data_IF_270427409749
#
_entry.id   IF_270427409749
#
_cell.length_a   1.000
_cell.length_b   1.000
_cell.length_c   1.000
_cell.angle_alpha   90.00
_cell.angle_beta   90.00
_cell.angle_gamma   90.00
#
_symmetry.space_group_name_H-M   'P 1'
#
loop_
_entity.id
_entity.type
_entity.pdbx_description
1 polymer ?
#
# COMPACT_ATOMS: atom_id res chain seq x y z
N UNK A 1 4.91 -19.65 9.91
CA UNK A 1 4.38 -18.41 11.08
C UNK A 1 4.53 -17.33 9.87
N UNK A 2 3.29 -16.30 10.26
CA UNK A 2 2.93 -15.25 8.86
C UNK A 2 4.37 -14.08 9.95
N UNK A 3 4.74 -13.84 8.57
CA UNK A 3 5.89 -12.77 8.38
C UNK A 3 5.00 -11.28 8.30
N UNK A 4 5.23 -10.64 9.59
CA UNK A 4 4.83 -9.26 9.33
C UNK A 4 5.86 -8.12 8.98
N UNK A 5 5.13 -7.41 7.90
CA UNK A 5 6.13 -6.20 7.68
C UNK A 5 6.71 -5.41 8.36
N UNK A 6 7.77 -4.83 8.09
CA UNK A 6 8.44 -3.83 9.50
C UNK A 6 8.16 -2.73 8.81
N UNK A 7 7.80 -1.19 9.43
CA UNK A 7 7.61 0.02 9.49
C UNK A 7 8.72 0.34 8.77
N UNK A 8 8.22 1.57 8.10
CA UNK A 8 9.06 2.49 6.94
C UNK A 8 9.89 3.15 8.10
N UNK A 9 11.18 2.54 7.71
CA UNK A 9 12.25 3.24 8.11
C UNK A 9 12.81 4.94 7.85
N UNK A 10 13.01 5.58 8.70
CA UNK A 10 12.65 7.27 9.05
C UNK A 10 13.74 7.35 7.87
N UNK A 11 15.12 7.19 7.81
CA UNK A 11 15.69 7.71 6.20
C UNK A 11 15.12 7.60 5.02
N UNK A 12 13.74 6.42 4.92
CA UNK A 12 13.15 5.84 3.74
C UNK A 12 12.08 7.18 3.54
N UNK A 13 11.02 7.32 4.87
CA UNK A 13 10.15 8.58 5.56
C UNK A 13 10.70 9.71 4.52
N UNK A 14 11.85 10.33 4.91
CA UNK A 14 12.12 11.71 4.81
C UNK A 14 12.56 11.43 3.07
N UNK A 15 13.00 10.45 2.44
CA UNK A 15 13.54 10.54 0.97
C UNK A 15 12.58 10.60 0.84
N UNK A 16 11.55 9.95 0.59
CA UNK A 16 9.69 9.86 0.21
C UNK A 16 8.81 11.06 0.27
N UNK A 17 8.96 11.91 1.65
CA UNK A 17 8.52 13.17 1.55
C UNK A 17 8.84 14.40 0.70
N UNK A 18 10.74 14.46 0.54
CA UNK A 18 11.09 15.66 0.18
C UNK A 18 10.96 15.22 -1.17
N UNK A 19 11.00 14.04 -1.81
CA UNK A 19 11.47 13.63 -3.46
C UNK A 19 10.12 13.27 -4.03
N UNK A 20 9.23 13.18 -3.38
CA UNK A 20 7.67 12.68 -4.11
C UNK A 20 6.42 13.34 -3.19
N UNK A 21 6.46 14.09 -2.17
CA UNK A 21 5.30 14.22 -1.64
C UNK A 21 5.65 15.90 -1.38
N UNK A 22 6.18 16.74 -2.57
CA UNK A 22 5.86 17.93 -2.36
C UNK A 22 6.79 18.76 -0.94
N UNK A 23 7.85 17.91 -0.11
CA UNK A 23 7.89 18.38 1.39
C UNK A 23 6.53 18.31 2.48
N UNK A 24 5.64 17.85 1.87
CA UNK A 24 4.22 17.71 3.05
C UNK A 24 4.16 16.46 4.00
N UNK A 25 4.57 15.96 5.49
CA UNK A 25 4.64 15.02 5.83
C UNK A 25 3.12 14.55 5.92
N UNK A 26 2.09 15.42 5.78
CA UNK A 26 0.41 14.79 5.64
C UNK A 26 0.31 13.66 4.67
N UNK A 27 0.77 13.75 3.41
CA UNK A 27 0.69 12.86 2.83
C UNK A 27 1.64 11.03 3.02
N UNK A 28 2.11 11.35 3.77
CA UNK A 28 2.97 9.96 4.20
C UNK A 28 1.47 8.90 4.63
N UNK A 29 1.40 7.89 3.52
CA UNK A 29 0.50 7.13 4.08
C UNK A 29 1.14 5.61 3.90
N UNK A 30 2.26 5.56 4.48
CA UNK A 30 2.61 3.96 4.43
C UNK A 30 3.75 3.94 5.31
N UNK A 31 3.78 4.43 6.22
CA UNK A 31 4.60 4.05 7.42
C UNK A 31 4.22 2.68 8.13
N UNK A 32 2.95 2.41 8.62
CA UNK A 32 2.44 1.13 8.22
C UNK A 32 2.02 0.31 7.08
N UNK A 33 2.09 -0.30 6.84
CA UNK A 33 1.79 -0.99 5.87
C UNK A 33 1.92 -2.88 5.60
N UNK A 34 1.17 -3.31 4.75
CA UNK A 34 1.58 -5.08 4.72
C UNK A 34 0.90 -5.02 3.31
N UNK A 35 1.78 -6.38 3.19
CA UNK A 35 1.53 -6.79 1.67
C UNK A 35 0.85 -8.37 1.71
N UNK A 36 -0.18 -8.66 0.88
CA UNK A 36 -1.04 -9.73 1.61
C UNK A 36 -1.29 -10.68 -0.23
N UNK A 37 -0.21 -11.74 -0.21
CA UNK A 37 -0.21 -12.34 -1.89
C UNK A 37 -1.55 -12.94 -2.07
N UNK A 38 -1.71 -13.23 -3.07
CA UNK A 38 -2.91 -14.17 -3.43
C UNK A 38 -2.42 -15.32 -4.84
N UNK A 39 -3.05 -16.24 -4.84
CA UNK A 39 -2.41 -16.89 -6.31
C UNK A 39 -3.83 -16.83 -6.83
N UNK A 40 -4.83 -16.44 -6.73
CA UNK A 40 -6.11 -16.31 -7.78
C UNK A 40 -6.48 -14.58 -6.74
N UNK A 41 -7.42 -14.25 -8.14
CA UNK A 41 -8.06 -13.11 -7.89
C UNK A 41 -9.35 -13.37 -7.10
N UNK A 42 -9.89 -14.55 -7.02
CA UNK A 42 -11.44 -14.94 -6.47
C UNK A 42 -10.96 -14.69 -4.31
N UNK A 43 -9.73 -14.83 -3.91
CA UNK A 43 -9.58 -15.04 -2.72
C UNK A 43 -9.03 -13.65 -2.32
N UNK A 44 -8.46 -12.80 -3.35
CA UNK A 44 -7.82 -11.08 -3.36
C UNK A 44 -9.54 -10.56 -3.30
N UNK A 45 -10.35 -11.03 -4.22
CA UNK A 45 -11.63 -9.94 -3.78
C UNK A 45 -12.07 -10.57 -2.61
N UNK A 46 -12.41 -11.92 -2.30
CA UNK A 46 -12.59 -12.10 -1.22
C UNK A 46 -11.97 -11.23 0.33
N UNK A 47 -11.12 -11.37 0.48
CA UNK A 47 -10.33 -10.16 1.12
C UNK A 47 -10.67 -9.03 1.01
N UNK A 48 -10.53 -8.43 0.12
CA UNK A 48 -11.27 -7.06 -0.45
C UNK A 48 -12.44 -7.06 0.26
N UNK A 49 -13.71 -7.46 -0.32
CA UNK A 49 -14.75 -7.61 0.22
C UNK A 49 -14.85 -7.39 1.69
N UNK A 50 -14.26 -8.28 2.39
CA UNK A 50 -13.96 -8.35 4.51
C UNK A 50 -13.49 -7.28 4.74
N UNK A 51 -12.50 -6.80 4.09
CA UNK A 51 -12.10 -5.01 4.70
C UNK A 51 -13.25 -4.12 4.43
N UNK A 52 -13.67 -3.89 3.37
CA UNK A 52 -14.77 -2.91 3.07
C UNK A 52 -16.12 -3.13 3.59
N UNK A 53 -16.40 -4.27 4.45
CA UNK A 53 -17.54 -4.44 5.42
C UNK A 53 -16.71 -4.20 6.83
N UNK A 54 -16.07 -4.59 7.05
CA UNK A 54 -15.51 -4.54 8.51
C UNK A 54 -15.71 -3.12 9.51
N UNK A 55 -16.53 -3.05 9.81
CA UNK A 55 -16.65 -1.77 10.74
C UNK A 55 -15.90 -1.33 11.57
N UNK A 56 -14.47 -1.72 12.30
CA UNK A 56 -13.50 -1.40 12.75
C UNK A 56 -12.43 -0.44 11.22
N UNK A 57 -12.64 -0.93 10.35
CA UNK A 57 -11.92 -0.55 9.45
C UNK A 57 -12.73 1.12 8.31
N UNK A 58 -11.76 2.08 8.43
CA UNK A 58 -12.34 3.28 7.63
C UNK A 58 -11.30 3.42 6.75
N UNK A 59 -11.98 2.64 5.29
CA UNK A 59 -10.98 3.08 4.52
C UNK A 59 -11.08 4.66 3.44
N UNK A 60 -10.37 5.47 3.46
CA UNK A 60 -10.00 6.40 2.87
C UNK A 60 -9.99 6.41 1.42
N UNK A 61 -9.16 5.79 0.93
CA UNK A 61 -8.88 5.43 -0.83
C UNK A 61 -8.47 4.02 -0.95
N UNK A 62 -8.73 3.96 -2.32
CA UNK A 62 -8.86 2.40 -3.34
C UNK A 62 -8.10 2.62 -4.54
N UNK A 63 -6.79 2.43 -4.44
CA UNK A 63 -6.06 2.38 -5.94
C UNK A 63 -5.86 1.02 -6.59
N UNK A 64 -6.61 1.30 -7.37
CA UNK A 64 -7.44 -0.24 -8.17
C UNK A 64 -6.44 -0.60 -9.52
N UNK A 65 -5.10 -0.91 -9.58
CA UNK A 65 -3.73 -1.26 -10.58
C UNK A 65 -4.44 -2.52 -11.59
N UNK A 66 -5.19 -3.05 -11.13
CA UNK A 66 -5.96 -4.04 -12.32
C UNK A 66 -6.68 -4.05 -13.17
N UNK A 67 -7.36 -2.56 -12.71
CA UNK A 67 -8.25 -1.93 -13.71
C UNK A 67 -7.37 -2.21 -15.21
N UNK A 68 -8.74 -2.23 -16.26
CA UNK A 68 -8.00 -2.17 -17.58
C UNK A 68 -7.84 -0.57 -18.12
N UNK A 69 -8.34 0.23 -17.58
CA UNK A 69 -8.05 1.68 -17.76
C UNK A 69 -6.81 2.28 -16.92
N UNK A 70 -5.86 1.31 -16.32
CA UNK A 70 -4.66 1.93 -15.55
C UNK A 70 -3.79 1.52 -16.01
N UNK A 71 -3.38 2.86 -16.61
CA UNK A 71 -1.70 2.85 -17.55
C UNK A 71 -0.67 2.10 -16.78
N UNK A 72 -0.10 0.94 -17.52
CA UNK A 72 0.10 0.09 -16.78
C UNK A 72 1.85 0.54 -16.65
N UNK A 73 2.67 1.80 -17.38
CA UNK A 73 3.89 2.49 -17.26
C UNK A 73 3.78 2.60 -16.10
N UNK A 74 3.22 3.18 -15.42
CA UNK A 74 2.98 4.24 -14.20
C UNK A 74 3.56 2.88 -13.03
N UNK A 75 3.26 1.80 -12.80
CA UNK A 75 4.01 1.32 -12.05
C UNK A 75 4.51 0.13 -12.45
N UNK A 76 5.64 0.46 -14.01
CA UNK A 76 6.70 -0.47 -14.33
C UNK A 76 6.16 -1.91 -14.79
N UNK A 77 4.75 -2.12 -15.15
CA UNK A 77 3.91 -3.05 -14.76
C UNK A 77 3.31 -3.78 -13.94
N UNK A 78 3.77 -2.92 -12.83
CA UNK A 78 3.05 -4.01 -11.38
C UNK A 78 1.67 -3.40 -11.19
N UNK A 79 1.18 -4.57 -10.71
CA UNK A 79 -0.44 -4.31 -10.59
C UNK A 79 -0.83 -5.06 -9.27
N UNK A 80 -1.41 -4.16 -8.16
CA UNK A 80 -2.10 -4.42 -6.79
C UNK A 80 -3.37 -3.75 -6.71
N UNK A 81 -4.10 -4.08 -5.46
CA UNK A 81 -5.06 -2.90 -5.42
C UNK A 81 -4.29 -3.10 -3.76
N UNK A 82 -4.48 -1.00 -3.87
CA UNK A 82 -3.63 -0.41 -2.72
C UNK A 82 -4.76 0.23 -1.73
N UNK A 83 -5.21 -0.10 -0.31
CA UNK A 83 -5.94 0.47 0.31
C UNK A 83 -5.15 1.19 1.15
N UNK A 84 -5.88 2.42 1.40
CA UNK A 84 -5.35 3.58 2.85
C UNK A 84 -6.84 2.97 3.26
N UNK A 85 -6.27 3.34 4.43
CA UNK A 85 -7.44 2.76 5.13
C UNK A 85 -7.21 3.59 7.26
N UNK A 86 -8.02 3.92 7.59
CA UNK A 86 -8.03 3.74 9.31
C UNK A 86 -8.33 2.53 10.39
N UNK A 87 -7.67 2.36 11.43
CA UNK A 87 -8.23 0.97 12.29
C UNK A 87 -9.01 2.27 13.30
N UNK A 88 -10.27 2.12 13.48
CA UNK A 88 -11.34 2.77 14.37
C UNK A 88 -12.09 2.05 15.01
N UNK A 89 -10.95 1.42 16.34
CA UNK A 89 -11.40 0.35 17.34
C UNK A 89 -11.16 1.33 18.61
N UNK A 90 -12.00 0.40 19.74
CA UNK A 90 -11.41 1.05 21.03
C UNK A 90 -10.46 1.09 21.57
N UNK A 91 -9.78 -0.05 21.56
CA UNK A 91 -7.83 -0.08 21.16
C UNK A 91 -6.94 0.89 20.40
N UNK A 92 -7.62 1.51 19.28
CA UNK A 92 -6.95 2.34 18.68
C UNK A 92 -7.11 3.89 18.88
N UNK A 93 -8.34 4.03 19.61
CA UNK A 93 -8.79 5.08 20.06
C UNK A 93 -8.19 5.38 22.09
N UNK A 94 -8.32 4.25 22.46
CA UNK A 94 -7.04 4.15 23.75
C UNK A 94 -5.94 4.66 23.19
N UNK A 95 -5.06 4.31 22.68
CA UNK A 95 -4.00 4.46 22.03
C UNK A 95 -3.89 5.56 21.75
N UNK A 96 -4.38 6.52 21.30
CA UNK A 96 -4.75 7.83 20.61
C UNK A 96 -4.40 7.55 18.33
N UNK A 97 -4.25 6.49 18.56
CA UNK A 97 -3.77 6.58 16.50
C UNK A 97 -5.04 5.69 15.90
N UNK A 98 -6.14 5.72 16.19
CA UNK A 98 -7.12 6.08 15.40
C UNK A 98 -7.26 6.60 13.99
N UNK A 99 -6.36 7.81 13.91
CA UNK A 99 -6.47 8.75 12.82
C UNK A 99 -5.38 8.90 12.08
N UNK A 100 -4.18 7.26 12.26
CA UNK A 100 -2.94 6.79 11.58
C UNK A 100 -3.46 6.11 10.31
N UNK A 101 -3.25 6.52 9.52
CA UNK A 101 -3.35 5.94 7.58
C UNK A 101 -1.95 4.70 7.51
N UNK A 102 -2.98 3.79 7.80
CA UNK A 102 -1.96 2.13 6.82
C UNK A 102 -2.60 2.47 5.84
N UNK A 103 -1.20 1.87 4.92
CA UNK A 103 -1.57 1.02 3.33
C UNK A 103 -1.85 -0.51 3.74
N UNK A 104 -2.29 -1.42 3.06
CA UNK A 104 -2.45 -2.54 2.82
C UNK A 104 -2.40 -3.12 1.05
N UNK A 105 -1.62 -4.39 1.06
CA UNK A 105 -1.51 -4.07 -0.92
C UNK A 105 -2.02 -5.45 -0.72
N UNK A 106 -2.74 -5.58 -1.94
CA UNK A 106 -3.30 -6.93 -1.95
C UNK A 106 -2.99 -7.18 -3.53
N UNK A 107 -2.26 -8.29 -3.92
CA UNK A 107 -1.27 -8.21 -5.00
C UNK A 107 -1.53 -10.12 -5.25
N UNK A 108 -1.53 -10.47 -6.46
CA UNK A 108 -0.97 -12.12 -6.85
C UNK A 108 0.30 -11.88 -6.80
N UNK A 109 0.45 -13.40 -6.44
CA UNK A 109 1.31 -14.20 -6.76
C UNK A 109 2.82 -13.93 -7.63
N UNK A 110 1.94 -13.89 -9.00
CA UNK A 110 2.52 -13.54 -10.32
C UNK A 110 3.00 -12.76 -10.19
N UNK A 111 2.49 -11.48 -9.97
CA UNK A 111 3.01 -10.21 -10.10
C UNK A 111 3.98 -9.63 -8.74
N UNK A 112 3.51 -10.23 -7.53
CA UNK A 112 4.55 -10.20 -6.65
C UNK A 112 6.40 -10.51 -6.39
N UNK A 113 6.08 -11.74 -7.56
CA UNK A 113 7.23 -12.99 -7.56
C UNK A 113 8.36 -11.37 -8.67
N UNK A 114 7.41 -11.10 -9.48
CA UNK A 114 7.92 -9.66 -10.20
C UNK A 114 8.42 -8.73 -9.67
N UNK A 115 8.25 -8.61 -8.47
CA UNK A 115 8.62 -7.41 -7.32
C UNK A 115 9.90 -7.61 -6.78
N UNK A 116 9.95 -9.16 -6.36
CA UNK A 116 11.20 -9.62 -5.83
C UNK A 116 12.62 -9.66 -5.96
N UNK A 117 12.73 -9.76 -7.89
CA UNK A 117 13.96 -10.02 -8.29
C UNK A 117 14.89 -9.11 -8.82
N UNK A 118 14.13 -7.50 -9.23
CA UNK A 118 14.53 -6.34 -9.50
C UNK A 118 14.16 -5.37 -9.65
N UNK A 119 12.53 -5.50 -9.85
CA UNK A 119 11.75 -4.06 -10.40
C UNK A 119 11.42 -3.15 -9.43
N UNK A 120 11.01 -3.57 -7.86
CA UNK A 120 11.41 -2.83 -6.97
C UNK A 120 11.85 -1.38 -6.67
N UNK A 121 13.16 -2.26 -7.02
CA UNK A 121 14.52 -0.41 -7.04
C UNK A 121 14.35 0.55 -8.37
N UNK A 122 14.06 -0.12 -9.31
CA UNK A 122 13.92 0.16 -10.70
C UNK A 122 12.21 0.98 -10.77
N UNK A 123 11.22 0.34 -10.18
CA UNK A 123 10.25 1.75 -9.43
C UNK A 123 10.51 2.60 -8.75
N UNK A 124 11.37 2.21 -7.87
CA UNK A 124 11.69 3.40 -6.80
C UNK A 124 12.50 4.41 -7.85
N UNK A 125 13.37 4.30 -8.31
CA UNK A 125 14.19 4.62 -9.24
C UNK A 125 13.35 5.74 -10.16
N UNK A 126 12.71 5.24 -11.25
CA UNK A 126 11.25 5.64 -11.95
C UNK A 126 10.60 6.67 -11.49
N UNK A 127 10.02 6.23 -10.20
CA UNK A 127 9.13 7.54 -9.43
C UNK A 127 9.36 8.26 -9.00
N UNK A 128 10.95 8.41 -8.52
CA UNK A 128 12.00 9.36 -7.50
C UNK A 128 11.98 10.28 -9.06
N UNK A 129 12.17 10.09 -10.54
CA UNK A 129 12.65 10.40 -11.51
C UNK A 129 11.10 11.38 -12.18
N UNK A 130 10.17 10.95 -11.90
CA UNK A 130 8.92 11.60 -12.05
C UNK A 130 7.98 12.68 -11.22
N UNK A 131 9.08 12.99 -9.89
CA UNK A 131 8.92 13.86 -9.17
C UNK A 131 7.50 13.56 -8.48
N UNK A 132 6.72 12.78 -8.60
CA UNK A 132 5.27 11.44 -8.12
C UNK A 132 5.74 10.92 -6.80
#
# INVERSE_FOLDING_TARGET
GFKWSHLKGNSRAVEKITRSLGNDPSYLTDICRHLIAFENFEDLTKCLAKVLVDDQIRVLRIKNRYAHSYDSQQSVGYRDVAINFRIKSDESMALGVDTHVCELQLILLSFAELRSIEGHKNYIQWRNFRGE
#
